data_IF_663204771362
#
_entry.id   IF_663204771362
#
_cell.length_a   1.000
_cell.length_b   1.000
_cell.length_c   1.000
_cell.angle_alpha   90.00
_cell.angle_beta   90.00
_cell.angle_gamma   90.00
#
_symmetry.space_group_name_H-M   'P 1'
#
loop_
_entity.id
_entity.type
_entity.pdbx_description
1 polymer ?
#
# COMPACT_ATOMS: atom_id res chain seq x y z
N UNK A 1 42.51 -8.32 -42.46
CA UNK A 1 41.70 -8.49 -42.04
C UNK A 1 41.20 -8.71 -40.52
N UNK A 2 41.12 -7.27 -40.16
CA UNK A 2 40.23 -7.44 -38.58
C UNK A 2 39.50 -5.97 -38.98
N UNK A 3 38.83 -5.66 -39.70
CA UNK A 3 37.99 -4.51 -39.28
C UNK A 3 36.45 -5.33 -39.82
N UNK A 4 36.13 -6.49 -40.04
CA UNK A 4 34.59 -6.98 -40.01
C UNK A 4 34.15 -7.48 -38.97
N UNK A 5 34.88 -8.15 -37.82
CA UNK A 5 34.72 -8.50 -36.66
C UNK A 5 33.99 -7.23 -35.48
N UNK A 6 34.33 -6.01 -35.73
CA UNK A 6 33.85 -5.19 -35.05
C UNK A 6 32.36 -4.49 -34.67
N UNK A 7 31.97 -5.16 -36.32
CA UNK A 7 30.81 -4.32 -36.58
C UNK A 7 29.22 -5.24 -36.43
N UNK A 8 29.79 -6.41 -36.46
CA UNK A 8 29.01 -8.06 -35.59
C UNK A 8 28.61 -7.26 -34.09
N UNK A 9 29.42 -7.25 -33.42
CA UNK A 9 29.76 -7.22 -32.17
C UNK A 9 28.63 -5.79 -31.84
N UNK A 10 28.62 -4.99 -32.36
CA UNK A 10 27.59 -3.72 -32.22
C UNK A 10 26.23 -4.16 -32.30
N UNK A 11 26.26 -4.58 -33.81
CA UNK A 11 24.55 -4.85 -33.54
C UNK A 11 24.03 -5.69 -32.89
N UNK A 12 24.94 -6.50 -31.72
CA UNK A 12 24.76 -7.64 -31.09
C UNK A 12 23.82 -6.82 -29.37
N UNK A 13 24.30 -5.61 -29.46
CA UNK A 13 24.46 -5.02 -28.27
C UNK A 13 23.10 -4.06 -28.56
N UNK A 14 22.33 -3.54 -29.71
CA UNK A 14 21.51 -2.82 -29.96
C UNK A 14 20.42 -3.87 -30.00
N UNK A 15 20.34 -5.37 -30.35
CA UNK A 15 19.15 -6.22 -30.27
C UNK A 15 18.56 -6.51 -28.90
N UNK A 16 19.73 -5.98 -27.77
CA UNK A 16 19.31 -6.23 -26.44
C UNK A 16 18.39 -5.51 -25.75
N UNK A 17 18.33 -4.50 -26.47
CA UNK A 17 17.35 -3.01 -25.46
C UNK A 17 15.60 -3.00 -26.08
N UNK A 18 15.30 -3.91 -26.57
CA UNK A 18 13.91 -4.30 -27.20
C UNK A 18 12.86 -4.79 -26.91
N UNK A 19 12.69 -5.34 -25.58
CA UNK A 19 11.42 -6.10 -25.34
C UNK A 19 11.55 -5.69 -23.46
N UNK A 20 11.31 -4.67 -23.52
CA UNK A 20 10.26 -4.00 -22.62
C UNK A 20 9.25 -3.81 -23.52
N UNK A 21 8.53 -5.11 -23.46
CA UNK A 21 7.09 -5.72 -24.28
C UNK A 21 5.98 -3.81 -22.84
N UNK A 22 6.08 -2.68 -23.09
CA UNK A 22 4.57 -1.47 -22.58
C UNK A 22 3.58 -2.40 -22.10
N UNK A 23 3.86 -2.80 -20.54
CA UNK A 23 2.89 -3.72 -20.29
C UNK A 23 1.54 -2.52 -20.41
N UNK A 24 0.68 -2.90 -21.35
CA UNK A 24 -0.46 -1.92 -21.30
C UNK A 24 -1.34 -2.68 -20.05
N UNK A 25 -1.51 -1.51 -19.04
CA UNK A 25 -2.08 -1.66 -18.12
C UNK A 25 -3.84 -1.09 -17.96
N UNK A 26 -4.54 -1.79 -18.73
CA UNK A 26 -6.02 -1.38 -18.73
C UNK A 26 -6.48 -1.21 -17.45
N UNK A 27 -5.84 -2.35 -16.90
CA UNK A 27 -6.77 -2.87 -15.44
C UNK A 27 -5.53 -3.18 -14.72
N UNK A 28 -5.48 -2.60 -13.40
CA UNK A 28 -4.26 -3.29 -12.21
C UNK A 28 -5.03 -3.28 -11.38
N UNK A 29 -4.14 -4.44 -10.21
CA UNK A 29 -4.05 -5.43 -8.82
C UNK A 29 -3.63 -4.45 -8.22
N UNK A 30 -4.36 -3.47 -7.36
CA UNK A 30 -4.10 -3.33 -6.17
C UNK A 30 -4.03 -3.35 -4.89
N UNK A 31 -3.46 -3.71 -3.46
CA UNK A 31 -3.49 -3.76 -2.14
C UNK A 31 -3.07 -3.15 -1.87
N UNK A 32 -4.08 -2.64 -0.49
CA UNK A 32 -3.92 -2.30 0.57
C UNK A 32 -3.87 -3.33 1.96
N UNK A 33 -2.62 -2.60 2.63
CA UNK A 33 -2.44 -3.70 4.00
C UNK A 33 -1.44 -2.65 5.44
N UNK A 34 -2.11 -2.27 6.50
CA UNK A 34 -1.93 -2.36 7.77
C UNK A 34 -0.86 -3.60 7.79
N UNK A 35 0.13 -2.96 7.80
CA UNK A 35 1.34 -5.02 8.16
C UNK A 35 1.62 -4.82 9.88
N UNK A 36 1.41 -3.35 10.61
CA UNK A 36 0.98 -4.04 11.99
C UNK A 36 2.67 -4.18 12.23
N UNK A 37 3.56 -3.38 12.28
CA UNK A 37 5.05 -3.57 12.32
C UNK A 37 5.85 -4.23 12.35
N UNK A 38 5.23 -5.68 11.25
CA UNK A 38 5.99 -7.10 11.44
C UNK A 38 5.44 -7.63 12.72
N UNK A 39 4.73 -7.44 13.30
CA UNK A 39 4.90 -7.95 15.04
C UNK A 39 3.82 -9.32 14.99
N UNK A 40 3.65 -9.54 13.61
CA UNK A 40 2.92 -11.32 13.58
C UNK A 40 1.41 -11.20 14.30
N UNK A 41 1.01 -10.04 14.33
CA UNK A 41 -0.43 -10.36 15.14
C UNK A 41 -0.28 -10.24 16.43
N UNK A 42 0.76 -10.11 16.86
CA UNK A 42 0.88 -10.01 18.60
C UNK A 42 1.60 -8.88 19.21
N UNK A 43 0.95 -8.13 20.02
CA UNK A 43 1.64 -7.53 21.07
C UNK A 43 2.64 -8.32 22.16
N UNK A 44 3.84 -7.75 21.30
CA UNK A 44 5.31 -7.92 22.27
C UNK A 44 5.95 -9.25 23.00
N UNK A 45 5.11 -10.22 23.26
CA UNK A 45 6.16 -10.59 24.28
C UNK A 45 6.00 -12.10 23.74
N UNK A 46 6.00 -12.85 22.71
CA UNK A 46 6.64 -14.36 22.11
C UNK A 46 8.15 -14.23 21.40
N UNK A 47 8.78 -14.90 22.54
CA UNK A 47 10.45 -14.80 22.21
C UNK A 47 10.36 -15.97 20.58
N UNK A 48 10.06 -15.73 19.56
CA UNK A 48 10.40 -16.01 18.24
C UNK A 48 11.63 -17.00 18.11
N UNK A 49 12.03 -18.39 18.24
CA UNK A 49 12.89 -19.41 17.80
C UNK A 49 13.41 -18.99 16.59
N UNK A 50 14.28 -19.48 16.08
CA UNK A 50 15.16 -19.24 14.97
C UNK A 50 14.10 -20.14 14.00
N UNK A 51 13.67 -21.41 13.98
CA UNK A 51 12.70 -22.16 13.41
C UNK A 51 11.26 -21.41 12.95
N UNK A 52 10.61 -20.70 14.06
CA UNK A 52 9.13 -19.86 14.34
C UNK A 52 10.01 -18.78 12.76
N UNK A 53 10.78 -18.19 13.22
CA UNK A 53 11.17 -16.84 11.94
C UNK A 53 11.27 -17.66 11.32
N UNK A 54 11.97 -18.63 10.48
CA UNK A 54 12.16 -19.30 9.06
C UNK A 54 10.49 -19.58 8.31
N UNK A 55 10.12 -19.89 9.49
CA UNK A 55 8.70 -20.44 8.98
C UNK A 55 7.43 -18.79 8.68
N UNK A 56 7.80 -17.89 9.52
CA UNK A 56 7.18 -16.49 9.01
C UNK A 56 7.87 -15.79 7.91
N UNK A 57 9.44 -16.43 7.55
CA UNK A 57 10.07 -15.69 6.06
C UNK A 57 9.07 -16.58 5.16
N UNK A 58 9.11 -17.74 5.05
CA UNK A 58 8.31 -18.57 4.34
C UNK A 58 6.98 -18.12 3.93
N UNK A 59 6.28 -17.66 4.98
CA UNK A 59 4.95 -17.60 5.12
C UNK A 59 4.09 -16.05 4.69
N UNK A 60 5.71 -15.23 4.63
CA UNK A 60 5.33 -13.83 4.20
C UNK A 60 5.86 -13.79 2.41
N UNK A 61 6.69 -14.66 2.30
CA UNK A 61 7.24 -14.70 0.96
C UNK A 61 6.02 -15.26 0.04
N UNK A 62 5.37 -16.30 0.34
CA UNK A 62 3.89 -17.48 -0.06
C UNK A 62 2.91 -16.15 -0.44
N UNK A 63 2.55 -16.01 0.88
CA UNK A 63 1.94 -14.46 0.67
C UNK A 63 2.25 -13.57 -0.27
N UNK A 64 3.08 -12.62 -0.53
CA UNK A 64 2.91 -11.91 -1.57
C UNK A 64 3.15 -12.02 -2.77
N UNK A 65 3.49 -13.39 -2.85
CA UNK A 65 3.58 -14.45 -4.16
C UNK A 65 2.28 -14.34 -4.69
N UNK A 66 1.81 -14.98 -3.81
CA UNK A 66 0.36 -14.96 -4.35
C UNK A 66 -0.58 -14.15 -3.99
N UNK A 67 -0.60 -13.02 -3.14
CA UNK A 67 -1.18 -12.06 -3.77
C UNK A 67 -1.47 -11.00 -5.03
N UNK A 68 0.27 -11.17 -5.86
CA UNK A 68 0.07 -10.87 -7.47
C UNK A 68 -0.77 -9.42 -7.85
N UNK A 69 0.10 -8.47 -6.78
CA UNK A 69 -0.93 -7.19 -7.15
C UNK A 69 0.23 -6.79 -7.75
N UNK A 70 0.14 -5.36 -8.64
CA UNK A 70 0.94 -4.82 -9.33
C UNK A 70 1.26 -3.41 -8.82
N UNK A 71 0.54 -2.52 -7.21
CA UNK A 71 0.78 -2.36 -6.39
C UNK A 71 0.25 -2.74 -5.04
N UNK A 72 1.21 -1.92 -4.46
CA UNK A 72 0.66 -3.09 -2.81
C UNK A 72 1.28 -1.47 -1.93
N UNK A 73 0.25 -1.12 -1.45
CA UNK A 73 0.30 0.23 -0.10
C UNK A 73 0.43 -0.79 1.35
N UNK A 74 1.33 -0.03 1.52
CA UNK A 74 1.92 -0.09 3.08
C UNK A 74 1.83 0.41 3.74
N UNK A 75 0.89 0.48 5.68
CA UNK A 75 1.33 1.34 6.55
C UNK A 75 1.47 0.44 8.22
N UNK A 76 2.35 0.95 8.69
CA UNK A 76 3.05 0.66 9.94
C UNK A 76 4.01 -0.11 9.41
N UNK A 77 4.97 0.10 8.29
CA UNK A 77 5.98 -0.57 7.81
C UNK A 77 7.07 -0.32 8.20
N UNK A 78 7.74 -0.39 9.24
CA UNK A 78 8.80 -0.61 10.08
C UNK A 78 9.34 -1.71 10.17
N UNK A 79 10.79 -2.00 9.22
CA UNK A 79 11.58 -2.98 9.52
C UNK A 79 12.54 -2.86 10.72
N UNK A 80 12.21 -1.98 11.83
CA UNK A 80 13.10 -1.57 12.62
C UNK A 80 12.44 -1.82 13.90
N UNK A 81 12.02 -2.57 14.39
CA UNK A 81 11.58 -3.33 15.91
C UNK A 81 11.90 -3.47 16.85
N UNK A 82 11.19 -3.18 18.00
CA UNK A 82 11.96 -2.96 19.42
C UNK A 82 12.99 -4.18 20.02
N UNK A 83 12.60 -5.32 19.41
CA UNK A 83 13.70 -6.05 19.53
C UNK A 83 14.40 -6.93 18.62
N UNK A 84 15.70 -8.09 19.23
CA UNK A 84 16.28 -8.25 17.93
C UNK A 84 15.79 -9.22 16.96
N UNK A 85 14.80 -10.23 17.75
CA UNK A 85 13.73 -11.29 17.04
C UNK A 85 12.83 -10.21 15.88
N UNK A 86 11.91 -9.32 16.70
CA UNK A 86 10.97 -8.80 15.90
C UNK A 86 11.63 -7.87 14.96
N UNK A 87 12.94 -7.57 14.90
CA UNK A 87 13.69 -6.64 14.12
C UNK A 87 14.15 -7.71 12.76
N UNK A 88 14.45 -8.85 13.04
CA UNK A 88 14.91 -9.78 12.11
C UNK A 88 13.37 -10.46 11.16
N UNK A 89 12.94 -10.87 11.80
CA UNK A 89 11.23 -11.16 11.36
C UNK A 89 11.14 -9.93 10.53
N UNK A 90 10.47 -8.45 10.72
CA UNK A 90 11.01 -7.51 9.93
C UNK A 90 11.83 -7.49 8.54
N UNK A 91 12.99 -7.42 8.67
CA UNK A 91 14.44 -7.57 8.10
C UNK A 91 13.74 -9.10 6.94
N UNK A 92 13.10 -10.21 7.41
CA UNK A 92 12.52 -11.48 6.36
C UNK A 92 11.73 -10.98 5.79
N UNK A 93 10.59 -10.31 6.25
CA UNK A 93 9.66 -10.16 6.17
C UNK A 93 9.47 -8.88 4.51
N UNK A 94 10.32 -7.85 4.99
CA UNK A 94 10.95 -6.70 3.98
C UNK A 94 11.67 -7.23 2.82
N UNK A 95 12.49 -8.30 2.87
CA UNK A 95 13.22 -9.10 1.86
C UNK A 95 12.22 -9.88 1.01
N UNK A 96 11.26 -11.00 1.39
CA UNK A 96 10.28 -11.43 0.82
C UNK A 96 9.19 -10.87 0.00
N UNK A 97 8.97 -9.41 0.41
CA UNK A 97 8.23 -8.13 0.20
C UNK A 97 9.25 -7.64 -1.64
N UNK A 98 10.23 -7.58 -1.41
CA UNK A 98 11.40 -6.98 -2.32
C UNK A 98 11.74 -8.11 -3.37
N UNK A 99 11.60 -9.50 -2.81
CA UNK A 99 11.87 -10.43 -4.15
C UNK A 99 10.09 -10.80 -4.79
N UNK A 100 9.52 -9.86 -4.62
CA UNK A 100 8.33 -9.82 -5.77
C UNK A 100 8.08 -8.74 -6.38
N UNK A 101 8.32 -7.79 -5.96
CA UNK A 101 8.33 -6.27 -6.33
C UNK A 101 9.74 -5.17 -6.85
N UNK A 102 9.86 -4.74 -8.02
CA UNK A 102 11.23 -4.25 -8.53
C UNK A 102 10.96 -2.82 -8.08
N UNK A 103 10.07 -1.78 -7.87
CA UNK A 103 9.95 -0.76 -7.16
C UNK A 103 9.65 -0.97 -5.61
N UNK A 104 10.71 0.04 -5.36
CA UNK A 104 9.66 0.10 -3.85
C UNK A 104 10.17 2.07 -2.93
N UNK A 105 9.27 2.36 -2.77
CA UNK A 105 8.96 4.25 -2.59
C UNK A 105 9.02 3.81 -0.62
N UNK A 106 9.81 3.91 -0.12
CA UNK A 106 9.23 4.20 1.42
C UNK A 106 9.38 5.24 2.03
N UNK A 107 8.18 6.07 2.77
CA UNK A 107 8.51 7.02 3.23
C UNK A 107 9.41 6.88 4.96
N UNK A 108 9.52 7.98 5.18
CA UNK A 108 10.29 8.41 6.61
C UNK A 108 9.30 7.50 8.01
N UNK A 109 10.33 7.05 8.39
CA UNK A 109 9.94 6.51 9.96
C UNK A 109 9.83 7.76 11.04
N UNK A 110 8.52 8.09 11.27
CA UNK A 110 8.11 8.55 12.48
C UNK A 110 7.27 7.65 13.54
N UNK A 111 8.04 7.76 14.69
CA UNK A 111 7.83 7.03 16.04
C UNK A 111 7.12 5.57 15.32
N UNK A 112 5.89 5.03 15.37
CA UNK A 112 5.32 4.01 14.53
C UNK A 112 4.85 3.62 13.26
N UNK A 113 4.91 5.06 12.72
CA UNK A 113 4.41 5.31 11.66
C UNK A 113 5.42 5.25 10.51
N UNK A 114 5.37 4.19 9.54
CA UNK A 114 5.64 4.67 8.23
C UNK A 114 4.62 3.87 6.65
N UNK A 115 5.08 4.36 6.18
CA UNK A 115 4.38 4.10 4.85
C UNK A 115 5.00 3.89 3.61
N UNK A 116 4.44 3.18 2.49
CA UNK A 116 5.35 2.53 1.95
C UNK A 116 4.51 1.66 0.59
N UNK A 117 4.74 2.48 -0.82
CA UNK A 117 4.37 1.70 -1.71
C UNK A 117 5.39 0.75 -2.45
N UNK A 118 5.39 -0.41 -3.14
CA UNK A 118 5.86 -1.18 -3.61
C UNK A 118 4.88 -0.90 -5.24
N UNK A 119 5.55 -1.21 -6.20
CA UNK A 119 4.96 -1.49 -8.04
C UNK A 119 5.59 -2.84 -8.58
N UNK A 120 5.44 -3.32 -9.40
CA UNK A 120 6.09 -4.43 -10.76
C UNK A 120 5.69 -3.67 -11.79
N UNK A 121 7.48 -3.03 -12.68
CA UNK A 121 6.85 -2.53 -14.04
C UNK A 121 6.17 -1.54 -14.69
N UNK A 122 6.11 -0.37 -13.22
CA UNK A 122 5.19 0.60 -13.64
C UNK A 122 5.85 1.70 -13.49
N UNK A 123 6.43 2.92 -14.18
CA UNK A 123 7.05 3.99 -14.25
C UNK A 123 6.90 4.71 -12.99
N UNK A 124 7.84 4.74 -12.37
CA UNK A 124 7.45 5.92 -11.31
C UNK A 124 8.32 6.98 -11.71
N UNK A 125 7.67 8.13 -11.62
CA UNK A 125 8.36 9.68 -12.25
C UNK A 125 8.84 10.30 -10.43
N UNK A 126 8.02 10.41 -9.44
CA UNK A 126 8.94 11.12 -8.36
C UNK A 126 7.38 10.41 -7.64
N UNK A 127 8.34 10.64 -5.82
CA UNK A 127 7.81 10.32 -4.85
C UNK A 127 7.95 11.31 -3.59
N UNK A 128 7.03 12.01 -3.03
CA UNK A 128 6.99 12.77 -1.91
C UNK A 128 6.65 12.45 -1.15
N UNK A 129 7.05 12.95 0.37
CA UNK A 129 6.46 12.70 1.67
C UNK A 129 5.68 14.02 2.12
N UNK A 130 4.12 13.79 2.83
CA UNK A 130 3.89 15.45 2.97
C UNK A 130 3.17 15.24 3.96
N UNK A 131 3.62 15.90 5.37
CA UNK A 131 2.87 16.20 6.64
C UNK A 131 1.05 16.79 6.13
N UNK A 132 1.01 15.88 7.31
CA UNK A 132 -1.07 16.66 7.81
C UNK A 132 -0.78 17.83 8.76
N UNK A 133 -1.38 18.72 8.62
CA UNK A 133 -1.45 20.15 9.22
C UNK A 133 -1.92 19.92 10.78
N UNK A 134 -2.96 18.61 10.60
CA UNK A 134 -3.25 18.61 11.94
C UNK A 134 -3.26 17.31 12.18
N UNK A 135 -2.88 16.74 13.25
CA UNK A 135 -2.43 15.70 13.72
C UNK A 135 -2.45 15.44 15.28
N UNK A 136 -2.51 14.58 16.37
CA UNK A 136 -2.33 14.05 17.78
C UNK A 136 -0.99 13.41 17.63
N UNK A 137 -0.71 12.11 16.18
CA UNK A 137 0.43 11.70 15.96
C UNK A 137 1.00 12.30 15.13
N UNK A 138 2.61 12.07 14.85
CA UNK A 138 2.86 12.49 13.60
C UNK A 138 2.50 11.39 12.58
N UNK A 139 1.56 11.63 11.52
CA UNK A 139 1.02 11.53 10.40
C UNK A 139 1.16 12.42 8.96
N UNK A 140 1.54 11.53 7.72
CA UNK A 140 1.86 12.23 6.61
C UNK A 140 1.41 11.21 5.98
N UNK A 141 1.09 11.47 4.57
CA UNK A 141 0.86 10.71 3.09
C UNK A 141 2.15 10.71 1.91
N UNK A 142 2.49 9.54 1.84
CA UNK A 142 3.56 9.12 0.97
C UNK A 142 2.75 9.06 -0.80
N UNK A 143 2.69 10.13 -1.37
CA UNK A 143 2.58 9.91 -3.11
C UNK A 143 3.55 9.73 -4.14
N UNK A 144 3.36 8.94 -4.32
CA UNK A 144 4.16 8.48 -5.58
C UNK A 144 2.88 8.89 -6.90
N UNK A 145 4.04 9.37 -7.71
CA UNK A 145 3.49 9.84 -9.10
C UNK A 145 4.00 8.75 -10.22
N UNK A 146 2.86 7.95 -10.67
CA UNK A 146 3.56 7.07 -11.48
C UNK A 146 3.22 7.23 -13.14
N UNK A 147 3.40 6.64 -14.16
CA UNK A 147 2.81 6.50 -15.40
C UNK A 147 2.46 5.07 -15.99
N UNK A 148 0.78 4.80 -16.11
CA UNK A 148 0.06 4.03 -16.13
C UNK A 148 -0.52 4.41 -17.36
N UNK A 149 0.17 3.12 -19.00
CA UNK A 149 -0.62 3.97 -20.55
C UNK A 149 -0.76 4.99 -20.80
N UNK A 150 0.40 5.82 -20.67
CA UNK A 150 0.64 7.35 -21.10
C UNK A 150 -0.16 8.05 -19.64
N UNK A 151 -1.17 7.59 -19.08
CA UNK A 151 -1.18 8.77 -17.99
C UNK A 151 -0.27 8.91 -16.81
N UNK A 152 -0.82 10.07 -15.83
CA UNK A 152 -0.66 10.25 -15.07
C UNK A 152 -1.11 10.20 -13.71
N UNK A 153 -1.09 8.95 -12.74
CA UNK A 153 -1.06 8.68 -11.39
C UNK A 153 -1.14 9.42 -10.33
N UNK A 154 -1.79 9.29 -9.44
CA UNK A 154 -1.21 9.62 -8.23
C UNK A 154 -1.26 8.49 -6.97
N UNK A 155 -0.42 7.50 -6.42
CA UNK A 155 -0.18 6.52 -5.63
C UNK A 155 -0.27 7.05 -4.38
N UNK A 156 -1.08 6.89 -3.33
CA UNK A 156 -1.02 7.73 -2.08
C UNK A 156 -1.27 6.31 -0.92
N UNK A 157 0.29 6.01 -0.10
CA UNK A 157 -0.27 5.59 1.01
C UNK A 157 -0.10 6.22 2.31
N UNK A 158 -1.12 6.52 3.05
CA UNK A 158 -1.34 6.72 4.61
C UNK A 158 -1.94 6.31 5.61
N UNK A 159 -1.87 6.90 6.73
CA UNK A 159 -2.42 6.08 8.02
C UNK A 159 -2.84 7.31 9.12
N UNK A 160 -4.01 7.17 9.05
CA UNK A 160 -4.50 8.46 9.66
C UNK A 160 -4.40 8.86 10.94
N UNK A 161 -5.21 9.75 11.64
CA UNK A 161 -5.15 9.77 13.46
C UNK A 161 -5.76 8.70 13.85
N UNK A 162 -5.66 7.85 14.82
CA UNK A 162 -6.45 6.42 15.68
C UNK A 162 -7.17 7.15 16.27
N UNK A 163 -6.93 7.96 16.94
CA UNK A 163 -7.54 8.87 18.52
C UNK A 163 -9.19 8.87 18.29
N UNK A 164 -9.66 8.36 19.24
CA UNK A 164 -10.65 7.97 19.54
C UNK A 164 -11.19 9.03 20.46
N UNK A 165 -10.34 10.31 20.95
CA UNK A 165 -10.51 11.51 21.53
C UNK A 165 -11.94 12.82 20.83
N UNK A 166 -11.57 13.76 21.27
CA UNK A 166 -12.49 14.63 21.10
C UNK A 166 -11.56 15.34 19.73
N UNK A 167 -10.42 15.26 19.65
CA UNK A 167 -9.46 15.40 18.62
C UNK A 167 -9.60 14.41 17.21
N UNK A 168 -10.04 13.23 17.28
CA UNK A 168 -9.94 12.15 16.28
C UNK A 168 -10.38 12.15 15.03
N UNK A 169 -12.06 12.59 15.12
CA UNK A 169 -13.03 12.71 13.96
C UNK A 169 -12.24 13.26 13.47
N UNK A 170 -12.19 14.82 14.27
CA UNK A 170 -12.32 16.45 13.69
C UNK A 170 -10.91 16.50 12.78
N UNK A 171 -9.81 15.56 13.27
CA UNK A 171 -8.39 15.20 12.26
C UNK A 171 -8.21 14.97 11.42
N UNK A 172 -9.21 13.66 11.93
CA UNK A 172 -9.23 12.72 10.35
C UNK A 172 -9.71 13.83 9.42
N UNK A 173 -11.60 14.45 9.86
CA UNK A 173 -11.98 15.15 8.77
C UNK A 173 -11.16 16.15 8.07
N UNK A 174 -10.00 16.49 8.80
CA UNK A 174 -9.16 18.00 8.68
C UNK A 174 -7.87 16.76 7.09
N UNK A 175 -7.77 15.57 7.64
CA UNK A 175 -6.26 14.90 7.01
C UNK A 175 -7.36 14.65 5.52
N UNK A 176 -8.32 13.53 5.72
CA UNK A 176 -9.19 13.91 4.53
C UNK A 176 -9.48 14.97 3.63
N UNK A 177 -9.76 15.98 3.97
CA UNK A 177 -10.20 17.75 3.12
C UNK A 177 -8.60 17.78 2.43
N UNK A 178 -8.03 17.86 3.48
CA UNK A 178 -6.39 18.13 2.92
C UNK A 178 -6.20 16.83 1.33
N UNK A 179 -5.74 16.01 1.63
CA UNK A 179 -5.74 14.70 0.85
C UNK A 179 -6.70 15.15 -0.60
N UNK A 180 -8.27 15.51 -0.58
CA UNK A 180 -9.06 15.92 -1.61
C UNK A 180 -8.91 17.17 -2.35
N UNK A 181 -8.21 18.06 -1.49
CA UNK A 181 -7.36 19.59 -2.03
C UNK A 181 -6.40 19.16 -2.51
N UNK A 182 -5.50 18.46 -2.15
CA UNK A 182 -4.26 17.98 -2.86
C UNK A 182 -4.27 17.92 -4.48
N UNK A 183 -5.34 16.38 -4.44
CA UNK A 183 -5.33 15.91 -5.58
C UNK A 183 -6.68 15.92 -6.60
N UNK A 184 -7.66 17.28 -6.53
CA UNK A 184 -8.92 17.71 -6.82
C UNK A 184 -8.32 17.72 -8.65
N UNK A 185 -6.98 18.35 -8.63
CA UNK A 185 -6.74 18.47 -10.12
C UNK A 185 -6.78 17.08 -10.84
N UNK A 186 -6.28 16.16 -10.06
CA UNK A 186 -5.72 15.22 -10.81
C UNK A 186 -6.96 14.11 -11.29
N UNK A 187 -6.80 13.95 -12.57
CA UNK A 187 -8.01 12.50 -13.24
C UNK A 187 -7.55 11.39 -12.53
N UNK A 188 -6.52 10.65 -12.40
CA UNK A 188 -6.08 9.79 -11.63
C UNK A 188 -5.73 9.52 -10.16
N UNK A 189 -6.47 9.18 -9.47
CA UNK A 189 -6.03 9.06 -7.99
C UNK A 189 -6.30 7.40 -7.17
N UNK A 190 -4.83 6.98 -6.89
CA UNK A 190 -5.03 5.66 -5.98
C UNK A 190 -4.98 5.88 -4.26
N UNK A 191 -5.66 5.83 -3.12
CA UNK A 191 -5.19 5.75 -2.22
C UNK A 191 -5.49 4.55 -1.17
N UNK A 192 -4.49 4.26 -1.14
CA UNK A 192 -4.32 3.19 0.15
C UNK A 192 -4.14 3.73 1.58
N UNK A 193 -5.28 2.84 2.07
CA UNK A 193 -4.98 3.61 3.77
C UNK A 193 -5.29 2.82 4.52
N UNK A 194 -5.00 3.31 6.25
CA UNK A 194 -5.83 2.32 7.35
C UNK A 194 -6.23 4.08 7.53
N UNK A 195 -7.54 3.99 7.09
CA UNK A 195 -8.47 5.91 7.80
C UNK A 195 -8.59 5.81 8.87
N UNK A 196 -8.51 4.86 9.61
CA UNK A 196 -8.77 4.64 11.36
C UNK A 196 -10.32 5.26 11.42
N UNK A 197 -11.35 5.15 10.77
CA UNK A 197 -12.62 5.60 10.67
C UNK A 197 -13.35 4.85 11.38
N UNK A 198 -14.45 5.48 12.26
CA UNK A 198 -14.93 4.53 13.54
C UNK A 198 -16.36 3.77 13.04
N UNK A 199 -15.81 3.35 11.63
CA UNK A 199 -17.13 2.94 10.92
C UNK A 199 -18.47 3.95 10.48
N UNK A 200 -18.08 5.22 10.84
CA UNK A 200 -18.89 6.22 10.44
C UNK A 200 -19.25 6.63 8.96
N UNK A 201 -20.36 6.58 8.36
CA UNK A 201 -20.16 6.47 6.87
C UNK A 201 -19.78 7.90 6.77
N UNK A 202 -20.30 8.64 7.60
CA UNK A 202 -19.97 10.28 7.38
C UNK A 202 -19.06 10.93 7.24
N UNK A 203 -17.83 9.75 7.81
CA UNK A 203 -16.03 10.33 7.56
C UNK A 203 -15.54 9.96 6.34
N UNK A 204 -16.33 9.60 5.43
CA UNK A 204 -16.04 9.55 3.75
C UNK A 204 -17.24 10.11 3.18
N UNK A 205 -17.93 10.90 3.44
CA UNK A 205 -18.88 11.49 2.74
C UNK A 205 -18.71 12.40 1.62
N UNK A 206 -17.32 13.03 2.42
CA UNK A 206 -16.65 13.69 1.53
C UNK A 206 -15.49 13.69 0.21
N UNK A 207 -15.12 12.35 0.25
CA UNK A 207 -14.47 11.73 -0.66
C UNK A 207 -15.75 11.60 -1.42
N UNK A 208 -17.07 10.82 -1.34
CA UNK A 208 -18.04 10.74 -2.14
C UNK A 208 -18.50 12.13 -3.23
N UNK A 209 -18.48 12.95 -2.25
CA UNK A 209 -18.97 14.06 -2.68
C UNK A 209 -17.69 14.84 -3.88
N UNK A 210 -16.59 15.04 -3.91
CA UNK A 210 -15.54 14.97 -4.46
C UNK A 210 -15.36 14.08 -5.78
N UNK A 211 -16.14 12.99 -5.66
CA UNK A 211 -15.99 12.40 -6.80
C UNK A 211 -15.23 10.86 -6.71
N UNK A 212 -14.95 10.66 -6.00
CA UNK A 212 -14.38 9.55 -5.25
C UNK A 212 -14.92 8.29 -5.34
N UNK A 213 -14.46 6.67 -5.82
CA UNK A 213 -15.26 5.98 -5.47
C UNK A 213 -14.20 4.92 -4.54
N UNK A 214 -14.62 4.07 -3.92
CA UNK A 214 -14.17 3.36 -2.45
C UNK A 214 -14.38 1.99 -2.87
N UNK A 215 -13.35 0.78 -2.92
CA UNK A 215 -13.39 -0.30 -3.03
C UNK A 215 -14.26 -0.82 -1.84
N UNK A 216 -13.94 -0.59 -0.62
CA UNK A 216 -14.84 -1.32 0.66
C UNK A 216 -16.12 -0.27 0.89
N UNK A 217 -16.99 -0.04 0.40
CA UNK A 217 -18.16 0.60 0.98
C UNK A 217 -19.41 0.14 1.78
N UNK A 218 -17.84 -0.60 3.02
CA UNK A 218 -17.88 -1.89 4.25
C UNK A 218 -18.57 -0.48 5.40
N UNK A 219 -18.97 0.72 5.30
CA UNK A 219 -20.33 0.67 6.19
C UNK A 219 -21.64 0.16 6.44
N UNK A 220 -21.77 -0.45 4.95
CA UNK A 220 -22.91 -1.48 4.91
C UNK A 220 -22.61 -2.71 5.45
N UNK A 221 -21.13 -2.69 5.89
CA UNK A 221 -20.96 -4.16 6.66
C UNK A 221 -20.43 -5.32 6.31
N UNK A 222 -20.23 -5.06 5.08
CA UNK A 222 -19.69 -6.56 4.27
C UNK A 222 -18.46 -6.38 4.03
N UNK A 223 -17.36 -5.77 4.34
CA UNK A 223 -16.06 -6.07 4.26
C UNK A 223 -15.15 -5.70 5.48
N UNK A 224 -14.86 -6.14 6.54
CA UNK A 224 -14.56 -5.44 7.59
C UNK A 224 -13.17 -6.22 7.83
N UNK A 225 -11.87 -5.12 7.84
CA UNK A 225 -11.05 -5.42 8.36
C UNK A 225 -9.95 -5.47 9.38
N UNK A 226 -10.42 -5.04 10.66
CA UNK A 226 -10.43 -4.75 11.52
C UNK A 226 -10.77 -5.52 12.43
N UNK A 227 -10.58 -6.26 14.06
CA UNK A 227 -9.13 -6.89 14.00
C UNK A 227 -9.63 -7.90 12.86
N UNK A 228 -8.02 -8.33 12.32
CA UNK A 228 -8.12 -9.53 11.73
C UNK A 228 -8.17 -11.09 12.66
N UNK A 229 -8.81 -12.20 12.45
CA UNK A 229 -9.16 -13.31 13.14
C UNK A 229 -10.59 -13.90 12.81
N UNK A 230 -11.27 -14.25 14.03
CA UNK A 230 -12.17 -15.01 14.13
C UNK A 230 -13.94 -14.10 14.18
N UNK A 231 -13.25 -12.68 14.16
CA UNK A 231 -14.13 -11.72 14.62
C UNK A 231 -13.84 -10.36 13.95
N UNK A 232 -13.67 -9.63 13.10
CA UNK A 232 -13.52 -8.45 12.42
C UNK A 232 -14.72 -7.63 13.02
N UNK A 233 -14.85 -6.23 12.88
CA UNK A 233 -15.77 -5.59 13.87
C UNK A 233 -15.97 -3.70 12.95
N UNK A 234 -14.46 -3.90 12.22
CA UNK A 234 -14.69 -2.55 11.61
C UNK A 234 -13.99 -2.58 10.29
N UNK A 235 -14.63 -1.74 9.60
CA UNK A 235 -13.87 -1.51 7.94
C UNK A 235 -13.01 -0.23 7.67
N UNK A 236 -11.90 -0.20 8.67
CA UNK A 236 -10.96 1.09 8.60
C UNK A 236 -10.03 1.71 7.59
N UNK A 237 -9.85 -0.27 6.79
CA UNK A 237 -9.02 0.09 5.54
C UNK A 237 -9.67 -0.23 4.55
N UNK A 238 -9.45 0.72 3.08
CA UNK A 238 -9.93 0.98 2.42
C UNK A 238 -8.97 1.09 0.89
N UNK A 239 -9.51 1.08 0.00
CA UNK A 239 -8.79 1.71 -1.30
C UNK A 239 -9.52 2.87 -2.13
N UNK A 240 -9.32 3.90 -1.56
CA UNK A 240 -10.54 5.25 -2.18
C UNK A 240 -9.81 5.64 -3.82
N UNK A 241 -10.57 5.80 -4.72
CA UNK A 241 -10.06 5.92 -6.14
C UNK A 241 -11.17 7.02 -6.92
N UNK A 242 -10.02 8.00 -7.04
CA UNK A 242 -10.69 8.86 -8.53
C UNK A 242 -9.90 8.50 -9.96
N UNK A 243 -10.91 8.27 -10.72
CA UNK A 243 -10.85 7.79 -12.10
C UNK A 243 -10.70 6.48 -12.83
N UNK A 244 -11.17 5.57 -11.80
CA UNK A 244 -11.21 4.26 -11.40
C UNK A 244 -12.29 3.58 -11.48
N UNK A 245 -12.93 2.63 -12.10
CA UNK A 245 -14.08 1.26 -11.71
C UNK A 245 -13.51 -0.13 -10.74
N UNK A 246 -13.77 0.35 -10.16
CA UNK A 246 -13.54 -1.51 -8.66
C UNK A 246 -14.00 -2.30 -9.28
N UNK A 247 -13.28 -3.37 -9.03
CA UNK A 247 -13.66 -5.00 -9.53
C UNK A 247 -13.12 -6.37 -8.78
N UNK A 248 -13.50 -7.14 -8.60
CA UNK A 248 -12.48 -8.51 -7.30
C UNK A 248 -12.57 -7.96 -6.10
N UNK A 249 -13.21 -7.08 -5.21
CA UNK A 249 -12.53 -6.91 -4.44
C UNK A 249 -12.31 -7.82 -3.34
N UNK A 250 -11.33 -7.71 -2.44
CA UNK A 250 -11.24 -8.98 -1.30
C UNK A 250 -10.64 -8.65 -0.26
N UNK A 251 -11.17 -9.26 0.59
CA UNK A 251 -10.37 -8.61 2.00
C UNK A 251 -10.26 -10.06 2.16
N UNK A 252 -8.62 -10.04 2.99
CA UNK A 252 -7.92 -11.52 3.28
C UNK A 252 -7.61 -11.20 4.28
N UNK A 253 -8.13 -12.29 5.29
CA UNK A 253 -7.83 -12.14 6.87
C UNK A 253 -6.63 -12.95 7.19
N UNK A 254 -5.28 -12.25 7.56
CA UNK A 254 -4.50 -13.41 8.34
C UNK A 254 -3.88 -12.80 9.02
N UNK A 255 -4.40 -13.07 10.58
CA UNK A 255 -4.19 -12.83 11.78
C UNK A 255 -2.95 -13.34 11.65
N UNK A 256 -2.44 -14.05 11.59
CA UNK A 256 -0.96 -14.36 11.53
C UNK A 256 0.24 -13.60 11.36
N UNK A 257 0.01 -12.57 10.54
CA UNK A 257 1.01 -11.88 9.59
C UNK A 257 0.59 -10.56 10.41
N UNK A 258 -0.79 -10.00 10.64
CA UNK A 258 -1.13 -8.68 11.11
C UNK A 258 -2.06 -8.90 11.92
N UNK A 259 -2.77 -7.91 12.60
CA UNK A 259 -4.10 -7.83 13.48
C UNK A 259 -5.13 -6.86 12.33
N UNK A 260 -4.67 -6.63 11.20
CA UNK A 260 -5.35 -5.73 9.85
C UNK A 260 -5.30 -6.71 9.25
N UNK A 261 -6.79 -7.23 8.25
CA UNK A 261 -6.80 -7.82 7.35
C UNK A 261 -6.33 -7.02 5.91
N UNK A 262 -5.82 -7.92 5.28
CA UNK A 262 -5.46 -6.54 3.74
C UNK A 262 -6.53 -6.42 2.91
N UNK A 263 -6.81 -5.54 2.08
CA UNK A 263 -7.86 -5.56 1.69
C UNK A 263 -7.11 -5.41 -0.40
N UNK A 264 -7.69 -5.69 -1.53
CA UNK A 264 -7.36 -5.66 -2.38
C UNK A 264 -8.10 -5.50 -3.34
N UNK A 265 -7.81 -5.26 -4.48
CA UNK A 265 -8.97 -4.74 -6.13
C UNK A 265 -8.35 -5.03 -6.85
N UNK A 266 -8.93 -5.13 -8.41
CA UNK A 266 -9.14 -4.48 -9.46
C UNK A 266 -10.00 -3.04 -9.63
N UNK A 267 -8.62 -2.43 -10.42
CA UNK A 267 -9.06 -0.94 -11.37
C UNK A 267 -8.78 -1.07 -12.32
N UNK A 268 -9.89 -0.64 -12.70
CA UNK A 268 -9.75 -0.26 -14.57
C UNK A 268 -10.46 1.29 -14.60
N UNK A 269 -9.27 1.53 -15.35
CA UNK A 269 -9.17 3.04 -15.30
C UNK A 269 -10.20 3.79 -16.52
N UNK A 270 -11.37 4.78 -16.26
CA UNK A 270 -11.85 5.22 -16.48
C UNK A 270 -11.67 6.31 -17.57
N UNK A 271 -13.17 6.59 -18.85
CA UNK A 271 -12.23 7.12 -19.98
C UNK A 271 -12.14 8.86 -19.61
#
# INVERSE_FOLDING_TARGET
MKKTIFLLTLCALMSLSLNAQDKHFTKITVASWNIGHFALGKSGDTKLTHSVLDFYKQTYRAYFNELNADILALVEYNPLIVNATETQAAVDAHEAILSNYRDAQIGPKYDYNCNAIFSNGIEVLRTDTVMFSKMVQTRYYLVTTMRLDGDIVKVVSTHLDWNQGENGAPYRAIQIQELIDTFKNDKYVIMCADWNTSNSPSEFDAFIEAGYDMSNHGYLGNLLTYPAGSSPRSCIDNIITKGFAHSNVKVINNAMLSDHCLIKADLTKLP
#
